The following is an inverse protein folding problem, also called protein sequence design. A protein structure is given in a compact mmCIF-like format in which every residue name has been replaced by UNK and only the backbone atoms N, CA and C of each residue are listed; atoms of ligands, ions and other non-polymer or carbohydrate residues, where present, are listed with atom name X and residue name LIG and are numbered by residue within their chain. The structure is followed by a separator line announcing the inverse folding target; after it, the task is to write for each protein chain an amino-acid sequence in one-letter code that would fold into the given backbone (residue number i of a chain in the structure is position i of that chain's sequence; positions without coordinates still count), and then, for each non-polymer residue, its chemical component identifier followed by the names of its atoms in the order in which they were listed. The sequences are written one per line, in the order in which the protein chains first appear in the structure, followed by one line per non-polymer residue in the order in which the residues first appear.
data_IF_861905971659
#
_entry.id   IF_861905971659
#
_cell.length_a   1.000
_cell.length_b   1.000
_cell.length_c   1.000
_cell.angle_alpha   90.00
_cell.angle_beta   90.00
_cell.angle_gamma   90.00
#
_symmetry.space_group_name_H-M   'P 1'
#
loop_
_entity.id
_entity.type
_entity.pdbx_description
1 polymer ?
#
# COMPACT_ATOMS: atom_id res chain seq x y z
N UNK A 1 -17.82 7.08 -15.08
CA UNK A 1 -16.25 5.93 -15.43
C UNK A 1 -15.52 5.86 -14.53
N UNK A 2 -14.33 7.14 -14.32
CA UNK A 2 -13.52 6.27 -12.94
C UNK A 2 -14.16 5.93 -11.63
N UNK A 3 -15.54 6.50 -11.35
CA UNK A 3 -16.12 5.88 -9.63
C UNK A 3 -16.62 4.16 -10.13
N UNK A 4 -17.07 4.33 -11.61
CA UNK A 4 -17.72 2.81 -11.69
C UNK A 4 -16.68 1.61 -11.61
N UNK A 5 -15.12 1.53 -12.26
CA UNK A 5 -14.02 1.27 -12.10
C UNK A 5 -13.96 1.05 -10.78
N UNK A 6 -13.60 1.83 -9.75
CA UNK A 6 -13.26 1.61 -8.42
C UNK A 6 -14.43 0.74 -7.75
N UNK A 7 -15.35 1.08 -8.17
CA UNK A 7 -16.86 0.22 -7.10
C UNK A 7 -16.94 -1.39 -8.04
N UNK A 8 -16.21 -1.42 -9.24
CA UNK A 8 -15.73 -2.89 -10.22
C UNK A 8 -14.72 -3.43 -9.22
N UNK A 9 -13.83 -2.95 -8.69
CA UNK A 9 -12.83 -3.29 -8.34
C UNK A 9 -12.99 -3.88 -6.51
N UNK A 10 -14.00 -2.64 -6.21
CA UNK A 10 -14.44 -3.43 -4.91
C UNK A 10 -15.29 -4.23 -4.62
N UNK A 11 -16.45 -4.70 -5.86
CA UNK A 11 -16.98 -5.90 -5.63
C UNK A 11 -16.52 -6.78 -6.31
N UNK A 12 -15.49 -6.85 -7.01
CA UNK A 12 -15.02 -8.02 -7.75
C UNK A 12 -14.12 -8.96 -6.35
N UNK A 13 -13.70 -8.06 -5.13
CA UNK A 13 -13.02 -8.73 -4.24
C UNK A 13 -13.96 -8.97 -3.13
N UNK A 14 -14.69 -8.09 -3.26
CA UNK A 14 -15.98 -9.02 -2.62
C UNK A 14 -16.82 -10.25 -2.71
N UNK A 15 -16.91 -10.25 -3.91
CA UNK A 15 -17.37 -11.64 -4.69
C UNK A 15 -16.49 -12.64 -4.49
N UNK A 16 -14.91 -12.55 -5.00
CA UNK A 16 -14.02 -13.45 -5.03
C UNK A 16 -13.14 -14.11 -3.80
N UNK A 17 -13.38 -13.08 -2.35
CA UNK A 17 -13.12 -13.20 -1.29
C UNK A 17 -11.66 -14.11 -1.47
N UNK A 18 -10.72 -13.51 -2.08
CA UNK A 18 -9.14 -13.56 -1.86
C UNK A 18 -8.50 -14.23 -1.02
N UNK A 19 -7.67 -14.83 -0.88
CA UNK A 19 -6.92 -15.15 -0.27
C UNK A 19 -5.63 -14.38 -0.28
N UNK A 20 -5.52 -13.39 1.09
CA UNK A 20 -3.59 -12.36 0.83
C UNK A 20 -2.91 -13.12 1.73
N UNK A 21 -2.06 -13.38 1.56
CA UNK A 21 -1.00 -13.36 2.33
C UNK A 21 0.05 -12.47 2.69
N UNK A 22 0.28 -12.09 4.10
CA UNK A 22 0.13 -10.77 4.43
C UNK A 22 1.85 -11.10 5.14
N UNK A 23 3.11 -10.89 5.05
CA UNK A 23 4.19 -10.72 5.98
C UNK A 23 3.94 -8.97 6.52
N UNK A 24 3.95 -8.56 7.51
CA UNK A 24 3.77 -7.68 7.94
C UNK A 24 4.56 -7.36 9.60
N UNK A 25 4.55 -6.04 10.62
CA UNK A 25 4.91 -6.06 11.49
C UNK A 25 3.97 -6.37 12.77
N UNK A 26 4.62 -6.79 14.10
CA UNK A 26 3.57 -7.13 15.12
C UNK A 26 2.63 -5.98 15.43
N UNK A 27 3.42 -4.84 15.05
CA UNK A 27 2.79 -3.54 15.79
C UNK A 27 1.35 -3.30 15.25
N UNK A 28 1.10 -3.70 13.88
CA UNK A 28 0.26 -3.21 13.26
C UNK A 28 -0.44 -4.88 13.04
N UNK A 29 -0.28 -6.13 13.03
CA UNK A 29 -0.69 -6.95 12.09
C UNK A 29 -2.22 -7.43 12.63
N UNK A 30 -2.74 -7.01 14.01
CA UNK A 30 -4.29 -7.61 14.00
C UNK A 30 -4.94 -5.89 13.14
N UNK A 31 -4.68 -5.34 13.13
CA UNK A 31 -5.47 -4.15 12.50
C UNK A 31 -5.49 -4.38 10.63
N UNK A 32 -3.94 -4.69 10.21
CA UNK A 32 -4.22 -5.18 9.26
C UNK A 32 -5.01 -6.58 8.14
N UNK A 33 -5.33 -6.77 9.73
CA UNK A 33 -5.88 -9.05 9.41
C UNK A 33 -7.58 -8.05 9.25
N UNK A 34 -7.68 -7.15 10.45
CA UNK A 34 -9.04 -7.20 10.43
C UNK A 34 -9.48 -6.02 9.34
N UNK A 35 -8.68 -5.17 8.76
CA UNK A 35 -8.68 -4.67 7.49
C UNK A 35 -8.70 -5.17 6.53
N UNK A 36 -8.20 -6.03 5.97
CA UNK A 36 -8.27 -7.30 4.87
C UNK A 36 -9.89 -8.59 5.17
N UNK A 37 -10.39 -8.27 6.09
CA UNK A 37 -11.23 -8.83 6.46
C UNK A 37 -12.88 -8.21 6.60
N UNK A 38 -12.49 -6.45 6.55
CA UNK A 38 -13.70 -5.56 6.37
C UNK A 38 -13.95 -5.31 5.00
N UNK A 39 -12.72 -5.14 3.91
CA UNK A 39 -12.90 -5.10 2.24
C UNK A 39 -13.44 -6.80 2.09
N UNK A 40 -13.56 -7.46 2.65
CA UNK A 40 -14.60 -9.24 2.11
C UNK A 40 -13.40 -9.87 1.34
N UNK A 41 -11.59 -9.88 1.67
CA UNK A 41 -10.64 -10.88 1.77
C UNK A 41 -10.69 -11.44 3.01
N UNK A 42 -9.87 -12.62 2.55
CA UNK A 42 -9.20 -13.38 3.76
C UNK A 42 -7.93 -13.32 3.89
N UNK A 43 -7.12 -13.03 5.43
CA UNK A 43 -6.07 -12.74 5.68
C UNK A 43 -5.32 -13.66 5.74
N UNK A 44 -4.07 -14.18 5.58
CA UNK A 44 -2.99 -14.93 6.29
C UNK A 44 -1.71 -14.62 6.76
N UNK A 45 -1.22 -14.55 7.98
CA UNK A 45 -0.30 -13.43 8.69
C UNK A 45 0.68 -14.03 8.64
N UNK A 46 0.90 -15.58 7.67
CA UNK A 46 2.28 -16.53 7.86
C UNK A 46 3.67 -15.77 7.58
N UNK A 47 4.85 -16.28 8.95
CA UNK A 47 5.94 -15.26 8.45
C UNK A 47 6.62 -16.48 8.85
N UNK A 48 6.82 -17.96 8.96
CA UNK A 48 8.07 -18.37 9.41
C UNK A 48 8.89 -18.90 7.91
N UNK A 49 10.31 -18.89 8.17
CA UNK A 49 10.61 -18.86 6.92
C UNK A 49 10.48 -20.32 6.00
N UNK A 50 10.25 -21.53 6.99
CA UNK A 50 9.68 -22.55 6.34
C UNK A 50 8.35 -22.81 5.78
N UNK A 51 7.58 -22.09 6.01
CA UNK A 51 6.17 -22.36 5.83
C UNK A 51 5.76 -21.44 4.28
N UNK A 52 6.29 -19.80 4.86
CA UNK A 52 5.69 -18.95 3.68
C UNK A 52 5.82 -19.45 1.85
N UNK A 53 6.44 -20.30 1.97
CA UNK A 53 6.22 -20.72 0.00
C UNK A 53 5.33 -21.25 0.04
N UNK A 54 4.75 -22.27 0.95
CA UNK A 54 3.49 -23.17 0.76
C UNK A 54 2.03 -22.04 0.98
N UNK A 55 2.54 -20.98 1.64
CA UNK A 55 1.11 -19.78 2.09
C UNK A 55 1.43 -19.32 1.08
N UNK A 56 2.03 -18.65 0.63
CA UNK A 56 2.27 -17.75 -0.60
C UNK A 56 1.40 -18.43 -2.33
N UNK A 57 2.09 -19.71 -2.31
CA UNK A 57 1.85 -20.34 -3.54
C UNK A 57 0.25 -20.39 -3.49
N UNK A 58 -0.78 -20.75 -2.43
CA UNK A 58 -1.83 -21.04 -2.04
C UNK A 58 -2.99 -19.60 -2.16
N UNK A 59 -1.89 -18.21 -1.75
CA UNK A 59 -2.26 -16.57 -2.57
C UNK A 59 -2.78 -16.52 -3.45
N UNK A 60 -3.92 -15.41 -3.46
CA UNK A 60 -4.91 -14.55 -4.58
C UNK A 60 -3.31 -13.47 -4.62
N UNK A 61 -2.83 -12.98 -3.51
CA UNK A 61 -1.93 -11.64 -3.66
C UNK A 61 -1.05 -11.93 -2.68
N UNK A 62 -0.02 -10.97 -2.69
CA UNK A 62 1.32 -11.44 -1.35
C UNK A 62 1.44 -9.82 -0.90
N UNK A 63 1.32 -9.54 0.19
CA UNK A 63 2.05 -8.00 0.49
C UNK A 63 3.00 -8.23 1.65
N UNK A 64 4.02 -7.81 1.67
CA UNK A 64 5.60 -7.34 2.08
C UNK A 64 5.34 -5.99 2.78
N UNK A 65 5.97 -6.14 4.28
CA UNK A 65 6.25 -5.30 4.80
C UNK A 65 7.23 -5.18 5.75
N UNK A 66 8.28 -4.30 5.61
CA UNK A 66 9.56 -4.13 5.95
C UNK A 66 9.87 -3.53 7.18
N UNK A 67 8.42 -3.13 8.49
CA UNK A 67 8.67 -2.28 9.42
C UNK A 67 9.07 -3.59 10.46
N UNK A 68 9.78 -3.45 11.40
CA UNK A 68 10.06 -4.44 12.41
C UNK A 68 11.03 -5.34 11.81
N UNK A 69 11.62 -5.26 11.32
CA UNK A 69 12.22 -6.27 10.67
C UNK A 69 13.35 -6.97 11.24
N UNK A 70 13.61 -8.40 11.29
CA UNK A 70 14.22 -9.46 11.60
C UNK A 70 14.76 -10.19 10.50
N UNK A 71 15.75 -10.86 11.18
CA UNK A 71 16.53 -12.12 10.49
C UNK A 71 15.52 -13.34 9.93
N UNK A 72 14.97 -13.71 10.31
CA UNK A 72 13.62 -14.32 9.65
C UNK A 72 12.96 -14.14 8.90
N UNK A 73 12.03 -12.89 9.30
CA UNK A 73 11.49 -12.14 8.27
C UNK A 73 12.20 -11.56 6.84
N UNK A 74 13.34 -11.33 6.94
CA UNK A 74 13.68 -10.93 6.04
C UNK A 74 14.28 -11.90 4.79
N UNK A 75 14.57 -13.06 5.65
CA UNK A 75 14.63 -14.62 4.61
C UNK A 75 13.03 -14.51 3.95
N UNK A 76 12.11 -15.06 4.82
CA UNK A 76 10.40 -15.07 4.87
C UNK A 76 10.26 -14.23 3.50
N UNK A 77 10.22 -12.89 3.63
CA UNK A 77 10.18 -12.23 2.54
C UNK A 77 10.77 -12.13 1.01
N UNK A 78 11.82 -12.69 1.24
CA UNK A 78 12.65 -12.98 -0.06
C UNK A 78 12.00 -14.33 -0.55
N UNK A 79 11.58 -15.60 0.18
CA UNK A 79 11.42 -16.86 -0.13
C UNK A 79 9.94 -16.34 -0.94
N UNK A 80 8.66 -15.83 -0.32
CA UNK A 80 7.49 -15.52 -0.86
C UNK A 80 7.37 -14.57 -1.64
N UNK A 81 8.51 -13.45 -2.38
CA UNK A 81 8.85 -12.91 -3.55
C UNK A 81 9.29 -13.47 -4.30
N UNK A 82 9.71 -14.76 -4.28
CA UNK A 82 10.13 -15.53 -5.45
C UNK A 82 8.92 -16.57 -5.80
N UNK A 83 8.54 -17.06 -4.54
CA UNK A 83 7.28 -17.81 -4.65
C UNK A 83 6.05 -16.93 -5.78
N UNK A 84 5.52 -16.05 -5.59
CA UNK A 84 5.21 -14.81 -6.18
C UNK A 84 5.32 -15.13 -7.36
N UNK A 85 6.33 -14.69 -8.08
CA UNK A 85 7.11 -13.86 -9.15
C UNK A 85 6.70 -15.58 -9.93
N UNK A 86 7.74 -16.41 -9.35
CA UNK A 86 7.45 -17.56 -10.04
C UNK A 86 5.82 -18.52 -9.90
N UNK A 87 4.92 -17.94 -9.61
CA UNK A 87 3.70 -18.56 -9.69
C UNK A 87 2.83 -17.17 -10.34
N UNK A 88 3.28 -16.18 -10.55
CA UNK A 88 2.69 -14.87 -11.31
C UNK A 88 1.68 -14.30 -10.26
N UNK A 89 1.79 -14.48 -9.32
CA UNK A 89 0.77 -13.55 -7.76
C UNK A 89 1.40 -12.29 -7.99
N UNK A 90 0.27 -11.43 -8.06
CA UNK A 90 0.56 -10.10 -7.61
C UNK A 90 1.19 -9.68 -6.32
N UNK A 91 1.89 -8.92 -5.83
CA UNK A 91 2.49 -8.59 -4.85
C UNK A 91 3.52 -7.25 -4.82
N UNK A 92 3.04 -6.65 -3.37
CA UNK A 92 3.21 -5.48 -3.26
C UNK A 92 4.39 -5.51 -2.46
N UNK A 93 5.53 -4.47 -2.08
CA UNK A 93 6.00 -4.26 -0.87
C UNK A 93 6.27 -2.57 -0.64
N UNK A 94 6.03 -2.55 0.99
CA UNK A 94 5.84 -1.48 1.89
C UNK A 94 7.64 -0.99 2.62
N UNK A 95 7.77 0.18 1.83
CA UNK A 95 9.36 0.20 2.08
C UNK A 95 9.35 1.18 3.80
N UNK A 96 8.81 0.78 4.36
CA UNK A 96 8.57 1.18 5.79
C UNK A 96 10.10 1.78 6.44
N UNK A 97 10.34 2.90 6.71
CA UNK A 97 11.55 3.52 7.74
C UNK A 97 12.72 3.45 6.73
N UNK A 98 12.78 3.41 5.42
CA UNK A 98 14.08 3.68 4.50
C UNK A 98 14.67 4.64 4.27
N UNK A 99 14.21 5.72 5.03
CA UNK A 99 14.01 7.16 4.92
C UNK A 99 15.52 7.42 6.51
N UNK A 100 15.61 6.52 7.24
CA UNK A 100 15.87 6.77 8.39
C UNK A 100 16.61 5.35 8.76
N UNK A 101 16.59 4.42 8.06
CA UNK A 101 17.50 2.86 8.32
C UNK A 101 18.39 2.52 7.25
N UNK A 102 19.68 2.69 7.30
CA UNK A 102 20.47 2.15 6.37
C UNK A 102 20.22 0.49 6.32
N UNK A 103 20.30 0.03 7.15
CA UNK A 103 19.80 -1.53 7.24
C UNK A 103 18.64 -2.04 6.26
N UNK A 104 17.57 -1.31 6.37
CA UNK A 104 16.02 -1.11 5.35
C UNK A 104 16.38 -0.68 3.85
N UNK A 105 17.34 0.20 3.90
CA UNK A 105 17.81 0.75 2.38
C UNK A 105 18.10 -0.23 1.52
N UNK A 106 19.44 -0.51 2.23
CA UNK A 106 20.49 -1.56 1.55
C UNK A 106 19.19 -2.99 1.18
N UNK A 107 18.44 -3.13 2.44
CA UNK A 107 17.40 -4.47 2.17
C UNK A 107 16.61 -4.60 0.71
N UNK A 108 16.14 -3.29 0.70
CA UNK A 108 15.26 -2.71 -0.27
C UNK A 108 15.58 -2.69 -1.44
N UNK A 109 17.36 -1.91 -1.35
CA UNK A 109 17.43 -1.91 -2.88
C UNK A 109 18.03 -3.11 -3.27
N UNK A 110 18.76 -4.27 -2.60
CA UNK A 110 18.59 -5.58 -2.88
C UNK A 110 17.65 -6.31 -3.55
N UNK A 111 16.67 -6.30 -2.88
CA UNK A 111 15.24 -6.58 -3.14
C UNK A 111 14.62 -6.43 -4.55
N UNK A 112 14.87 -5.10 -4.28
CA UNK A 112 14.06 -4.60 -6.29
C UNK A 112 15.62 -5.11 -7.15
N UNK A 113 16.56 -5.32 -6.83
CA UNK A 113 17.42 -5.37 -7.77
C UNK A 113 17.15 -7.37 -8.40
N UNK A 114 16.42 -8.23 -7.15
CA UNK A 114 16.48 -9.61 -7.73
C UNK A 114 14.78 -9.52 -7.55
N UNK A 115 14.26 -8.82 -7.39
CA UNK A 115 12.62 -9.11 -7.42
C UNK A 115 11.86 -8.55 -8.82
N UNK A 116 10.55 -8.41 -8.92
CA UNK A 116 10.14 -7.30 -9.70
C UNK A 116 8.53 -7.33 -9.05
N UNK A 117 8.15 -6.42 -7.91
CA UNK A 117 6.68 -6.28 -7.26
C UNK A 117 6.21 -6.00 -7.85
N UNK A 118 4.44 -6.21 -8.05
CA UNK A 118 3.58 -5.42 -9.22
C UNK A 118 3.23 -4.28 -8.39
N UNK A 119 3.75 -3.73 -7.43
CA UNK A 119 4.00 -2.40 -6.84
C UNK A 119 4.81 -2.21 -5.75
N UNK A 120 5.18 -0.68 -5.38
CA UNK A 120 6.55 -0.21 -4.06
C UNK A 120 5.59 0.77 -3.80
N UNK A 121 5.31 0.77 -2.14
CA UNK A 121 4.49 1.76 -1.58
C UNK A 121 5.84 2.16 -0.47
N UNK A 122 5.26 3.58 -0.06
CA UNK A 122 6.28 4.13 1.03
C UNK A 122 5.64 5.49 1.17
N UNK A 123 6.02 6.51 1.79
CA UNK A 123 5.62 7.77 2.27
C UNK A 123 6.41 8.62 1.17
N UNK A 124 5.96 9.78 1.32
CA UNK A 124 7.19 10.30 0.07
C UNK A 124 8.81 10.44 0.72
N UNK A 125 9.06 10.54 1.98
CA UNK A 125 10.65 10.45 2.31
C UNK A 125 11.09 8.91 1.79
N UNK A 126 10.16 7.68 1.85
CA UNK A 126 10.55 6.74 2.05
C UNK A 126 10.79 6.36 0.25
N UNK A 127 9.65 7.09 -0.70
CA UNK A 127 9.66 6.90 -2.02
C UNK A 127 10.86 8.08 -2.60
N UNK A 128 11.26 8.82 -1.92
CA UNK A 128 12.13 10.11 -2.05
C UNK A 128 13.98 9.42 -1.94
N UNK A 129 13.72 8.69 -0.78
CA UNK A 129 14.91 7.58 -0.40
C UNK A 129 15.40 6.49 -1.22
N UNK A 130 14.26 5.77 -1.81
CA UNK A 130 14.26 4.96 -2.69
C UNK A 130 15.34 5.18 -3.67
N UNK A 131 14.52 6.13 -4.52
CA UNK A 131 15.52 6.94 -5.34
C UNK A 131 16.78 7.32 -5.44
N UNK A 132 17.15 8.12 -4.25
CA UNK A 132 18.30 9.11 -3.89
C UNK A 132 18.81 8.47 -2.59
N UNK A 133 19.95 7.54 -2.86
CA UNK A 133 21.01 6.86 -1.73
C UNK A 133 21.23 8.14 -0.76
N UNK A 134 21.34 9.02 -0.90
CA UNK A 134 22.07 10.53 -0.09
C UNK A 134 21.16 10.56 0.99
N UNK A 135 19.85 10.72 0.52
CA UNK A 135 18.86 11.57 1.23
C UNK A 135 18.81 10.45 2.37
N UNK A 136 18.65 11.44 3.44
CA UNK A 136 18.28 10.62 4.75
C UNK A 136 17.22 11.58 5.54
N UNK A 137 16.33 10.94 6.39
CA UNK A 137 15.32 12.12 7.10
C UNK A 137 15.12 11.72 8.28
N UNK A 138 15.15 12.59 9.19
CA UNK A 138 14.87 12.30 10.65
C UNK A 138 13.74 11.64 11.16
N UNK A 139 14.00 10.19 10.99
CA UNK A 139 12.18 9.81 11.93
C UNK A 139 11.51 8.86 10.50
N UNK A 140 10.19 7.90 10.95
CA UNK A 140 9.53 7.19 9.84
C UNK A 140 8.34 8.37 9.38
N UNK A 141 8.39 9.09 9.81
CA UNK A 141 7.70 11.01 9.42
C UNK A 141 7.87 11.49 8.16
N UNK A 142 7.20 11.84 7.07
CA UNK A 142 7.39 12.16 5.66
C UNK A 142 7.91 13.58 6.37
N UNK A 143 9.39 14.08 5.88
CA UNK A 143 9.86 15.27 5.44
C UNK A 143 8.93 15.90 4.99
N UNK A 144 8.56 17.47 5.26
CA UNK A 144 7.38 18.43 4.89
C UNK A 144 7.86 19.50 4.07
N UNK A 145 9.84 19.49 4.09
CA UNK A 145 10.09 19.98 2.87
C UNK A 145 10.36 19.35 1.43
N UNK A 146 9.62 18.20 1.50
CA UNK A 146 9.54 17.64 0.00
C UNK A 146 8.42 18.03 -0.55
N UNK A 147 8.57 18.87 -1.47
CA UNK A 147 7.15 19.18 -2.57
C UNK A 147 6.34 18.09 -3.63
N UNK A 148 5.63 17.83 -3.22
CA UNK A 148 4.42 16.98 -4.09
C UNK A 148 4.88 16.80 -5.38
N UNK A 149 4.94 17.73 -6.35
CA UNK A 149 5.82 17.65 -7.73
C UNK A 149 7.25 17.14 -7.42
N UNK A 150 8.28 17.17 -6.54
CA UNK A 150 9.51 16.67 -6.49
C UNK A 150 9.48 15.07 -6.37
N UNK A 151 8.38 14.61 -5.42
CA UNK A 151 8.14 13.33 -5.13
C UNK A 151 7.18 12.78 -6.17
N UNK A 152 6.32 13.64 -7.12
CA UNK A 152 5.74 12.75 -8.36
C UNK A 152 6.82 12.50 -9.40
N UNK A 153 7.57 13.01 -9.37
CA UNK A 153 8.34 13.11 -10.81
C UNK A 153 9.51 11.87 -10.37
N UNK A 154 9.83 11.47 -8.97
CA UNK A 154 10.44 10.35 -7.94
C UNK A 154 10.01 9.59 -8.42
N UNK A 155 8.43 9.25 -8.25
CA UNK A 155 7.68 8.13 -8.05
C UNK A 155 7.53 7.36 -9.81
N UNK A 156 7.55 8.41 -10.71
CA UNK A 156 7.40 8.42 -12.05
C UNK A 156 9.11 7.54 -12.37
N UNK A 157 9.74 8.17 -12.40
CA UNK A 157 11.15 7.40 -12.75
C UNK A 157 11.58 6.56 -12.00
N UNK A 158 11.32 5.76 -10.72
CA UNK A 158 11.29 4.68 -9.78
C UNK A 158 10.61 3.72 -10.76
N UNK A 159 9.39 3.92 -10.88
CA UNK A 159 8.03 3.13 -12.02
C UNK A 159 8.71 2.57 -13.39
N UNK A 160 9.61 3.90 -13.95
CA UNK A 160 10.40 3.34 -14.87
C UNK A 160 11.42 2.60 -15.12
N UNK A 161 12.04 3.12 -13.89
CA UNK A 161 13.52 1.78 -13.14
C UNK A 161 13.56 0.71 -13.36
N UNK A 162 12.28 0.36 -12.60
CA UNK A 162 11.68 -1.20 -11.88
C UNK A 162 10.80 -1.70 -12.67
N UNK A 163 10.44 -1.07 -13.51
CA UNK A 163 9.18 -1.58 -14.24
C UNK A 163 7.78 -2.05 -13.25
N UNK A 164 7.46 -1.00 -12.21
CA UNK A 164 6.54 -1.52 -11.17
C UNK A 164 5.75 0.03 -11.04
N UNK A 165 4.46 -0.14 -10.71
CA UNK A 165 3.72 1.01 -10.35
C UNK A 165 4.21 0.98 -8.54
N UNK A 166 4.29 2.62 -8.17
CA UNK A 166 4.45 3.47 -7.34
C UNK A 166 3.34 3.85 -6.55
N UNK A 167 3.52 3.80 -4.84
CA UNK A 167 2.48 4.28 -4.34
C UNK A 167 3.12 5.05 -3.46
N UNK A 168 3.39 6.50 -3.46
CA UNK A 168 3.70 7.51 -2.02
C UNK A 168 2.75 7.75 -1.64
N UNK A 169 2.19 7.77 -0.59
CA UNK A 169 1.57 7.94 0.83
C UNK A 169 1.74 9.53 1.48
N UNK A 170 0.91 10.11 1.31
CA UNK A 170 1.13 11.50 1.65
C UNK A 170 -0.51 11.88 1.89
N UNK A 171 -0.18 13.35 2.12
CA UNK A 171 -1.64 14.57 2.55
C UNK A 171 -2.12 14.18 1.04
N UNK A 172 -1.56 14.43 -0.50
CA UNK A 172 -2.20 13.42 -1.28
C UNK A 172 -1.02 12.62 -1.25
N UNK A 173 -2.04 11.14 -1.75
CA UNK A 173 -1.52 9.87 -2.12
C UNK A 173 -1.19 9.61 -4.16
N UNK A 174 -0.03 9.83 -4.21
CA UNK A 174 0.20 9.88 -5.53
C UNK A 174 0.57 8.17 -6.15
N UNK A 175 -0.09 8.19 -7.08
CA UNK A 175 0.24 6.41 -7.74
C UNK A 175 0.37 6.86 -9.01
N UNK A 176 1.43 5.85 -9.47
CA UNK A 176 1.82 5.74 -10.80
C UNK A 176 2.14 4.99 -11.40
N UNK A 177 2.07 4.22 -12.55
CA UNK A 177 2.98 3.35 -13.68
C UNK A 177 4.09 3.64 -14.54
N UNK A 178 4.86 4.37 -14.45
CA UNK A 178 5.65 5.42 -14.64
C UNK A 178 4.86 6.25 -16.39
N UNK A 179 3.73 6.37 -16.70
CA UNK A 179 3.09 7.02 -17.74
C UNK A 179 1.93 7.64 -17.09
N UNK A 180 1.09 7.23 -16.57
CA UNK A 180 -0.10 8.01 -15.62
C UNK A 180 0.31 7.77 -14.60
N UNK A 181 -0.05 9.33 -14.01
CA UNK A 181 -0.53 9.39 -12.70
C UNK A 181 -1.66 10.04 -12.15
N UNK A 182 -1.71 9.23 -11.02
CA UNK A 182 -3.13 9.66 -10.39
C UNK A 182 -2.81 10.65 -8.88
N UNK A 183 -3.13 11.36 -8.28
CA UNK A 183 -3.25 12.15 -7.55
C UNK A 183 -4.54 11.90 -6.80
N UNK A 184 -4.45 11.42 -5.13
CA UNK A 184 -5.67 10.84 -5.00
C UNK A 184 -5.93 12.05 -3.19
N UNK A 185 -6.65 12.72 -3.19
CA UNK A 185 -7.31 13.89 -2.36
C UNK A 185 -7.99 13.12 -1.11
N UNK A 186 -8.60 12.38 -1.35
CA UNK A 186 -9.17 11.74 0.20
C UNK A 186 -8.23 11.29 1.17
N UNK A 187 -8.94 11.57 2.34
CA UNK A 187 -8.16 11.19 3.52
C UNK A 187 -8.53 12.62 5.02
N UNK A 188 -8.22 12.11 6.05
CA UNK A 188 -8.18 13.05 7.21
C UNK A 188 -7.20 13.52 7.81
N UNK A 189 -6.25 14.09 8.96
CA UNK A 189 -5.73 13.91 9.45
C UNK A 189 -5.18 13.52 10.65
N UNK A 190 -6.84 13.35 10.83
CA UNK A 190 -6.55 12.15 12.04
C UNK A 190 -6.42 10.36 11.71
N UNK A 191 -6.30 10.18 10.35
CA UNK A 191 -5.87 9.15 9.64
C UNK A 191 -4.02 8.54 10.27
N UNK A 192 -3.71 10.04 9.99
CA UNK A 192 -2.02 9.93 10.93
C UNK A 192 -1.98 10.23 12.59
N UNK A 193 -2.67 9.86 12.94
CA UNK A 193 -2.96 9.54 14.53
C UNK A 193 -3.18 8.66 14.71
N UNK A 194 -3.69 7.59 14.16
CA UNK A 194 -3.61 5.97 14.43
C UNK A 194 -2.63 5.11 13.98
N UNK A 195 -1.60 4.16 15.01
CA UNK A 195 -0.14 3.94 14.79
C UNK A 195 -0.79 2.71 13.29
N UNK A 196 0.08 2.71 11.98
CA UNK A 196 -0.27 1.12 11.37
C UNK A 196 -1.29 1.68 10.02
N UNK A 197 -2.07 2.64 10.10
CA UNK A 197 -2.38 2.83 8.86
C UNK A 197 -2.44 2.90 7.89
N UNK A 198 -1.14 3.53 7.61
CA UNK A 198 0.15 3.05 6.23
C UNK A 198 0.37 1.30 6.05
N UNK A 199 0.67 1.01 6.81
CA UNK A 199 0.59 -0.66 6.48
C UNK A 199 -0.92 -0.90 6.32
N UNK A 200 -2.30 -0.64 7.10
CA UNK A 200 -3.18 -1.37 6.47
C UNK A 200 -3.34 -0.66 4.96
N UNK A 201 -3.04 0.57 4.42
CA UNK A 201 -3.20 1.02 2.86
C UNK A 201 -2.33 -0.25 2.42
N UNK A 202 -1.44 -0.54 2.81
CA UNK A 202 -0.62 -1.93 2.18
C UNK A 202 -1.59 -2.89 2.13
N UNK A 203 -1.95 -3.48 2.57
CA UNK A 203 -3.12 -4.52 2.96
C UNK A 203 -4.02 -4.31 2.31
N UNK A 204 -4.82 -3.16 1.43
CA UNK A 204 -6.05 -2.65 0.95
C UNK A 204 -5.30 -3.40 -0.52
N UNK A 205 -3.97 -2.18 -0.78
CA UNK A 205 -3.57 -2.22 -1.93
C UNK A 205 -3.45 -4.12 -2.56
N UNK A 206 -2.99 -4.88 -1.36
CA UNK A 206 -2.65 -6.41 -1.74
C UNK A 206 -4.41 -7.08 -1.91
N UNK A 207 -5.24 -6.71 -1.60
CA UNK A 207 -6.62 -7.02 -1.67
C UNK A 207 -7.30 -6.53 -3.07
N UNK A 208 -7.23 -5.14 -3.44
CA UNK A 208 -7.28 -4.75 -5.02
C UNK A 208 -6.32 -5.47 -5.80
N UNK A 209 -4.84 -5.65 -5.93
CA UNK A 209 -4.49 -6.01 -6.44
C UNK A 209 -4.76 -7.41 -7.15
N UNK A 210 -5.65 -8.26 -5.88
CA UNK A 210 -5.94 -9.70 -6.31
C UNK A 210 -6.77 -9.77 -7.42
N UNK A 211 -7.63 -8.18 -7.44
CA UNK A 211 -8.61 -8.35 -8.43
C UNK A 211 -8.00 -7.74 -10.03
N UNK A 212 -7.71 -6.56 -9.87
CA UNK A 212 -6.65 -5.79 -10.72
C UNK A 212 -5.72 -5.31 -10.49
N UNK A 213 -4.77 -5.69 -11.79
CA UNK A 213 -3.34 -5.25 -11.84
C UNK A 213 -3.12 -4.38 -12.01
N UNK A 214 -3.91 -3.17 -12.56
CA UNK A 214 -3.40 -1.85 -12.86
C UNK A 214 -3.08 -0.91 -11.83
N UNK A 215 -3.37 0.07 -11.86
CA UNK A 215 -2.91 1.64 -10.81
C UNK A 215 -4.05 1.70 -10.26
N UNK A 216 -5.10 1.36 -11.16
CA UNK A 216 -6.33 1.34 -10.03
C UNK A 216 -6.96 0.56 -9.11
N UNK A 217 -5.96 -0.56 -9.33
CA UNK A 217 -6.10 -1.09 -7.65
C UNK A 217 -5.45 -0.46 -6.48
N UNK A 218 -4.32 0.46 -7.18
CA UNK A 218 -3.54 1.10 -5.85
C UNK A 218 -4.36 2.57 -5.19
N UNK A 219 -5.29 2.92 -6.47
CA UNK A 219 -6.05 4.29 -6.38
C UNK A 219 -7.14 3.85 -5.56
N UNK A 220 -7.57 2.61 -5.84
CA UNK A 220 -8.75 2.17 -5.24
C UNK A 220 -8.13 2.18 -3.47
N UNK A 221 -7.59 1.79 -3.76
CA UNK A 221 -7.28 1.28 -1.99
C UNK A 221 -6.75 2.59 -1.13
N UNK A 222 -6.28 3.85 -1.62
CA UNK A 222 -5.87 4.81 -1.80
C UNK A 222 -7.39 5.75 -0.99
N UNK A 223 -8.27 5.90 -2.23
CA UNK A 223 -9.63 6.29 -1.96
C UNK A 223 -10.40 5.64 -1.15
N UNK A 224 -10.32 4.36 -1.22
CA UNK A 224 -11.47 3.56 0.12
C UNK A 224 -11.04 4.10 1.67
N UNK A 225 -9.19 4.05 1.93
CA UNK A 225 -9.09 4.35 2.88
C UNK A 225 -9.24 5.65 3.49
N UNK A 226 -8.93 6.66 2.44
CA UNK A 226 -9.29 8.17 2.54
C UNK A 226 -10.58 8.53 2.54
N UNK A 227 -11.49 7.82 2.13
CA UNK A 227 -13.09 8.33 2.25
C UNK A 227 -13.73 7.65 3.36
N UNK A 228 -13.12 6.69 3.98
CA UNK A 228 -13.56 5.83 5.46
C UNK A 228 -12.74 6.74 6.30
N UNK A 229 -11.45 7.01 6.47
CA UNK A 229 -11.48 8.24 7.41
C UNK A 229 -12.18 9.43 7.50
N UNK A 230 -12.52 9.62 6.11
CA UNK A 230 -13.52 10.88 6.22
C UNK A 230 -14.92 10.66 6.87
N UNK A 231 -15.25 9.11 6.59
CA UNK A 231 -16.43 9.50 7.18
C UNK A 231 -16.32 8.79 8.63
N UNK A 232 -15.37 8.26 9.31
CA UNK A 232 -14.89 8.09 10.70
C UNK A 232 -14.30 9.26 11.34
N UNK A 233 -14.28 10.51 10.71
CA UNK A 233 -14.35 11.53 11.85
C UNK A 233 -14.34 11.65 12.69
N UNK A 234 -14.28 12.33 14.26
CA UNK A 234 -14.64 12.35 14.89
C UNK A 234 -13.93 13.19 15.93
N UNK A 235 -14.66 14.01 16.84
CA UNK A 235 -14.20 14.48 18.35
C UNK A 235 -13.84 14.03 19.60
N UNK A 236 -14.44 12.58 19.15
CA UNK A 236 -14.54 11.95 20.90
C UNK A 236 -13.05 11.21 21.19
N UNK A 237 -11.69 11.20 20.01
CA UNK A 237 -10.44 10.78 20.62
C UNK A 237 -10.75 9.70 19.36
N UNK A 238 -9.22 9.15 19.10
CA UNK A 238 -8.25 8.17 18.31
C UNK A 238 -9.06 6.77 18.80
N UNK A 239 -9.59 6.43 19.73
CA UNK A 239 -10.14 5.55 19.82
C UNK A 239 -11.27 5.08 18.82
N UNK A 240 -12.25 5.97 19.15
CA UNK A 240 -13.39 6.22 18.29
C UNK A 240 -13.55 6.59 17.07
N UNK A 241 -11.90 7.26 16.71
CA UNK A 241 -11.69 7.60 15.36
C UNK A 241 -11.56 5.99 14.55
N UNK A 242 -10.84 4.94 15.32
CA UNK A 242 -10.35 3.69 14.85
C UNK A 242 -11.36 2.96 14.74
N UNK A 243 -12.60 2.68 15.78
CA UNK A 243 -13.70 1.94 15.46
C UNK A 243 -14.37 2.51 14.37
N UNK A 244 -14.52 3.35 14.21
CA UNK A 244 -15.60 3.95 13.18
C UNK A 244 -14.67 3.70 11.71
N UNK A 245 -13.40 3.99 11.99
CA UNK A 245 -12.95 3.54 10.49
C UNK A 245 -13.21 2.28 9.70
N UNK A 246 -12.51 0.98 11.27
CA UNK A 246 -13.00 -0.52 11.02
C UNK A 246 -14.08 -0.45 10.25
N UNK A 247 -15.58 -0.13 11.04
CA UNK A 247 -16.74 -0.05 10.50
C UNK A 247 -17.29 0.61 9.28
N UNK A 248 -16.66 1.78 9.22
CA UNK A 248 -16.35 2.09 7.63
C UNK A 248 -16.20 1.15 6.63
N UNK A 249 -14.75 0.55 6.56
CA UNK A 249 -14.31 -0.13 5.94
C UNK A 249 -15.05 -1.34 5.65
N UNK A 250 -16.01 -1.91 6.25
CA UNK A 250 -17.03 -2.87 6.30
C UNK A 250 -18.57 -2.52 5.53
N UNK A 251 -18.64 -1.46 5.68
CA UNK A 251 -19.84 -1.19 5.38
C UNK A 251 -19.65 0.19 4.29
N UNK A 252 -18.90 0.41 3.92
CA UNK A 252 -18.78 1.48 2.56
C UNK A 252 -19.61 0.95 1.41
N UNK A 253 -20.24 2.05 1.17
CA UNK A 253 -21.49 1.70 0.03
C UNK A 253 -20.94 2.37 -1.07
N UNK A 254 -21.07 1.96 -2.54
CA UNK A 254 -21.09 2.70 -3.42
C UNK A 254 -21.00 4.11 -3.93
N UNK A 255 -22.43 4.57 -3.14
CA UNK A 255 -22.96 6.01 -3.34
C UNK A 255 -22.00 6.78 -2.41
N UNK A 256 -21.46 6.31 -1.25
CA UNK A 256 -20.50 7.09 -0.73
C UNK A 256 -19.12 7.31 -1.27
N UNK A 257 -18.75 6.66 -2.09
CA UNK A 257 -17.72 6.75 -3.10
C UNK A 257 -17.89 7.16 -4.26
N UNK A 258 -19.19 7.37 -4.74
CA UNK A 258 -20.03 8.35 -5.92
C UNK A 258 -19.59 10.06 -5.20
N UNK A 259 -19.99 10.03 -3.99
CA UNK A 259 -19.95 11.59 -3.49
C UNK A 259 -19.27 12.08 -3.40
N UNK A 260 -18.09 11.18 -2.29
CA UNK A 260 -16.72 11.49 -1.54
C UNK A 260 -15.14 11.56 -2.68
N UNK A 261 -15.64 10.59 -3.51
CA UNK A 261 -14.06 10.19 -4.23
C UNK A 261 -13.39 12.08 -4.61
N UNK A 262 -12.15 12.12 -4.52
CA UNK A 262 -11.58 13.31 -4.89
C UNK A 262 -10.48 12.39 -5.83
N UNK A 263 -9.80 12.16 -7.32
CA UNK A 263 -8.77 12.14 -7.77
C UNK A 263 -8.65 13.04 -9.13
N UNK A 264 -7.51 13.41 -9.19
CA UNK A 264 -6.81 14.16 -10.34
C UNK A 264 -6.13 13.29 -11.08
N UNK A 265 -6.30 12.77 -12.49
CA UNK A 265 -5.12 12.25 -13.84
C UNK A 265 -5.01 12.81 -14.07
N UNK A 266 -3.29 12.46 -14.19
CA UNK A 266 -2.38 13.56 -15.41
C UNK A 266 -2.05 12.15 -16.31
N UNK A 267 -2.30 12.13 -17.38
CA UNK A 267 -1.64 11.57 -18.76
C UNK A 267 -0.73 12.01 -19.28
N UNK A 268 0.22 11.46 -19.40
CA UNK A 268 1.07 12.08 -20.07
C UNK A 268 1.25 12.25 -21.46
N UNK A 269 1.00 13.63 -21.86
CA UNK A 269 1.26 13.76 -23.24
C UNK A 269 2.33 15.07 -23.51
N UNK A 270 3.18 15.15 -22.38
CA UNK A 270 4.96 15.65 -22.04
C UNK A 270 4.76 15.42 -20.41
N UNK A 271 5.49 14.55 -20.22
CA UNK A 271 6.93 14.32 -19.43
C UNK A 271 7.92 14.15 -19.74
#
# INVERSE_FOLDING_TARGET
MKTELINKIRTNVMEKNPLIHCITNPISINQCANGVLAVGARPTMAEHPEEVAEITQAADALVLNIANITDARMRSIKISAKTAQDNNIPFIIDAVGISGSQLRRRYINSFMAEFRPTAVKGNYSEIYALYNDGYNSAGVDADKSLSMERVSETAVKLAQKYGTMVLASGKTDIVTDGQTVVYINNGVPQLAQITGTGCLLGMLCGCYLSADQSIYALVTACAVLGICGQLSQTEEGNGTFFVNLMDSLSTLGDRQVEKLLNIEVKTDEKL
#
